data_IF_651924996858
#
_entry.id   IF_651924996858
#
_cell.length_a   1.000
_cell.length_b   1.000
_cell.length_c   1.000
_cell.angle_alpha   90.00
_cell.angle_beta   90.00
_cell.angle_gamma   90.00
#
_symmetry.space_group_name_H-M   'P 1'
#
loop_
_entity.id
_entity.type
_entity.pdbx_description
1 polymer ?
#
# COMPACT_ATOMS: atom_id res chain seq x y z
N UNK A 1 -5.40 55.36 15.14
CA UNK A 1 -4.15 54.58 15.50
C UNK A 1 -4.88 53.02 15.38
N UNK A 2 -5.83 52.62 15.93
CA UNK A 2 -6.58 51.31 15.47
C UNK A 2 -6.76 50.68 14.75
N UNK A 3 -6.97 51.20 13.37
CA UNK A 3 -6.79 50.25 12.36
C UNK A 3 -5.79 49.68 12.07
N UNK A 4 -4.55 50.48 12.80
CA UNK A 4 -3.18 49.60 12.35
C UNK A 4 -2.66 48.55 13.10
N UNK A 5 -3.53 48.41 14.32
CA UNK A 5 -3.48 47.51 15.55
C UNK A 5 -3.92 46.08 15.12
N UNK A 6 -5.06 46.52 14.39
CA UNK A 6 -6.25 45.53 13.93
C UNK A 6 -5.70 44.80 13.13
N UNK A 7 -5.34 45.25 12.00
CA UNK A 7 -4.69 44.97 11.10
C UNK A 7 -3.54 43.79 11.61
N UNK A 8 -2.70 44.77 12.49
CA UNK A 8 -1.39 43.52 13.00
C UNK A 8 -1.76 42.71 13.48
N UNK A 9 -3.21 42.59 14.51
CA UNK A 9 -3.70 41.30 15.12
C UNK A 9 -3.92 40.42 14.24
N UNK A 10 -4.67 41.09 12.99
CA UNK A 10 -5.61 39.76 12.20
C UNK A 10 -4.36 39.03 11.43
N UNK A 11 -2.94 40.01 10.94
CA UNK A 11 -1.94 38.87 10.55
C UNK A 11 -1.42 37.66 11.50
N UNK A 12 -0.96 38.27 12.63
CA UNK A 12 -0.70 37.48 13.93
C UNK A 12 -1.43 36.13 13.90
N UNK A 13 -2.73 36.72 13.93
CA UNK A 13 -3.37 35.56 14.09
C UNK A 13 -3.92 34.11 13.25
N UNK A 14 -3.69 34.90 11.84
CA UNK A 14 -3.51 34.48 10.82
C UNK A 14 -2.18 33.54 10.80
N UNK A 15 -0.90 33.70 10.85
CA UNK A 15 -0.16 33.26 11.19
C UNK A 15 0.44 32.23 11.83
N UNK A 16 -0.42 32.25 13.34
CA UNK A 16 -0.35 31.48 14.66
C UNK A 16 -1.42 30.34 13.69
N UNK A 17 -2.45 30.19 13.30
CA UNK A 17 -2.96 29.18 12.73
C UNK A 17 -3.13 28.53 11.72
N UNK A 18 -1.64 29.17 10.33
CA UNK A 18 -1.37 28.62 9.65
C UNK A 18 0.47 27.49 10.05
N UNK A 19 0.83 28.24 11.19
CA UNK A 19 2.02 27.52 11.73
C UNK A 19 1.39 26.60 13.12
N UNK A 20 0.54 25.92 12.98
CA UNK A 20 0.08 24.87 14.19
C UNK A 20 0.57 23.92 13.12
N UNK A 21 1.26 23.13 13.34
CA UNK A 21 1.70 22.00 13.08
C UNK A 21 0.81 20.83 12.86
N UNK A 22 0.41 20.41 12.61
CA UNK A 22 -0.74 19.53 12.10
C UNK A 22 -0.54 18.17 12.97
N UNK A 23 -1.12 17.80 13.79
CA UNK A 23 -0.44 16.83 15.06
C UNK A 23 -0.53 15.31 14.24
N UNK A 24 0.92 14.71 14.12
CA UNK A 24 0.62 13.55 13.59
C UNK A 24 -0.03 12.55 14.06
N UNK A 25 -0.65 11.90 13.22
CA UNK A 25 -1.50 10.44 14.06
C UNK A 25 -0.64 9.31 14.24
N UNK A 26 -0.67 8.53 15.31
CA UNK A 26 -0.02 7.94 15.90
C UNK A 26 -0.38 6.53 15.16
N UNK A 27 -1.23 6.27 14.33
CA UNK A 27 -1.60 5.58 13.45
C UNK A 27 -1.99 5.41 12.22
N UNK A 28 -0.94 4.68 11.02
CA UNK A 28 -1.99 5.52 9.60
C UNK A 28 -2.91 4.85 9.53
N UNK A 29 -3.79 5.23 8.44
CA UNK A 29 -5.46 4.42 8.13
C UNK A 29 -5.07 3.29 7.87
N UNK A 30 -4.10 3.06 6.92
CA UNK A 30 -3.88 1.69 5.95
C UNK A 30 -3.82 1.03 7.07
N UNK A 31 -2.82 0.93 7.85
CA UNK A 31 -2.43 0.27 9.37
C UNK A 31 -3.60 -0.49 10.24
N UNK A 32 -4.77 0.87 9.87
CA UNK A 32 -5.73 0.38 11.38
C UNK A 32 -7.01 -0.63 10.52
N UNK A 33 -7.08 -0.69 8.51
CA UNK A 33 -7.83 -1.00 7.66
C UNK A 33 -7.50 -2.06 7.38
N UNK A 34 -5.74 -2.64 7.90
CA UNK A 34 -5.09 -3.93 7.08
C UNK A 34 -5.90 -5.30 7.13
N UNK A 35 -7.12 -5.34 8.38
CA UNK A 35 -7.91 -6.58 8.11
C UNK A 35 -8.84 -6.58 7.31
N UNK A 36 -9.31 -5.85 7.25
CA UNK A 36 -10.13 -5.22 5.67
C UNK A 36 -9.66 -5.98 4.45
N UNK A 37 -8.42 -5.62 4.54
CA UNK A 37 -7.48 -6.12 2.83
C UNK A 37 -6.69 -7.09 2.80
N UNK A 38 -6.85 -7.44 1.70
CA UNK A 38 -6.49 -9.08 1.69
C UNK A 38 -4.40 -8.41 1.39
N UNK A 39 -3.58 -9.36 1.27
CA UNK A 39 -2.42 -9.14 1.31
C UNK A 39 -1.99 -8.21 -0.28
N UNK A 40 -2.22 -8.66 -1.44
CA UNK A 40 -2.47 -8.04 -2.38
C UNK A 40 -2.80 -6.97 -2.77
N UNK A 41 -4.12 -6.49 -1.86
CA UNK A 41 -5.55 -5.26 -1.77
C UNK A 41 -4.22 -4.16 -1.25
N UNK A 42 -3.80 -4.40 -0.45
CA UNK A 42 -2.69 -3.99 0.97
C UNK A 42 -1.70 -3.08 0.16
N UNK A 43 -1.07 -4.14 -0.47
CA UNK A 43 0.39 -4.00 -1.36
C UNK A 43 0.05 -2.83 -2.50
N UNK A 44 -1.39 -2.69 -3.21
CA UNK A 44 -1.82 -2.09 -4.07
C UNK A 44 -1.80 -0.57 -3.26
N UNK A 45 -2.72 -0.46 -2.22
CA UNK A 45 -3.06 0.60 -1.66
C UNK A 45 -1.96 1.34 -1.13
N UNK A 46 -0.62 0.41 -0.68
CA UNK A 46 0.31 1.44 0.11
C UNK A 46 1.22 1.61 -1.23
N UNK A 47 1.39 1.15 -2.47
CA UNK A 47 1.89 1.50 -4.07
C UNK A 47 1.62 3.13 -4.15
N UNK A 48 -0.42 3.20 -4.39
CA UNK A 48 -0.57 3.90 -4.69
C UNK A 48 -0.58 5.21 -4.05
N UNK A 49 -0.96 5.20 -2.57
CA UNK A 49 -1.35 6.09 -1.75
C UNK A 49 0.24 6.85 -0.87
N UNK A 50 0.50 5.90 -0.45
CA UNK A 50 1.50 5.85 0.67
C UNK A 50 3.50 4.82 0.22
N UNK A 51 3.78 5.54 -0.90
CA UNK A 51 5.42 4.76 -1.53
C UNK A 51 6.39 4.49 -0.49
N UNK A 52 6.50 5.45 0.27
CA UNK A 52 7.41 5.18 1.55
C UNK A 52 7.31 4.02 2.26
N UNK A 53 6.26 3.89 2.90
CA UNK A 53 5.38 2.61 3.69
C UNK A 53 5.53 1.41 2.94
N UNK A 54 5.23 1.20 1.97
CA UNK A 54 5.00 0.65 0.42
C UNK A 54 6.43 -0.30 0.77
N UNK A 55 7.59 0.88 1.04
CA UNK A 55 9.31 0.46 0.66
C UNK A 55 9.41 0.27 2.06
N UNK A 56 8.80 0.53 3.43
CA UNK A 56 9.45 -0.03 4.39
C UNK A 56 8.33 -1.56 4.61
N UNK A 57 7.45 -1.72 3.82
CA UNK A 57 6.59 -3.05 4.04
C UNK A 57 7.42 -4.10 3.66
N UNK A 58 7.73 -3.69 2.33
CA UNK A 58 8.62 -5.00 1.58
C UNK A 58 9.85 -4.76 1.55
N UNK A 59 10.55 -3.69 2.51
CA UNK A 59 12.02 -4.00 2.51
C UNK A 59 12.78 -3.68 0.70
N UNK A 60 12.08 -3.27 -0.40
CA UNK A 60 12.33 -3.29 -1.20
C UNK A 60 11.73 -1.52 -2.22
N UNK A 61 12.18 -1.41 -2.58
CA UNK A 61 11.05 -0.63 -4.09
C UNK A 61 10.45 -1.24 -4.81
N UNK A 62 9.34 -0.53 -5.46
CA UNK A 62 8.72 -1.18 -6.57
C UNK A 62 9.18 -1.41 -7.69
N UNK A 63 9.98 -1.20 -8.52
CA UNK A 63 10.71 -1.33 -9.41
C UNK A 63 11.87 -2.76 -9.37
N UNK A 64 12.00 -3.09 -8.26
CA UNK A 64 13.07 -3.94 -7.39
C UNK A 64 12.36 -5.39 -7.52
N UNK A 65 10.76 -5.08 -6.90
CA UNK A 65 9.65 -5.77 -6.99
C UNK A 65 9.21 -6.14 -8.10
N UNK A 66 9.15 -5.78 -9.28
CA UNK A 66 8.95 -6.28 -10.27
C UNK A 66 9.41 -7.03 -11.08
N UNK A 67 11.30 -6.57 -10.90
CA UNK A 67 12.16 -6.99 -11.41
C UNK A 67 12.20 -8.55 -11.05
N UNK A 68 12.35 -8.87 -9.63
CA UNK A 68 11.98 -10.08 -9.10
C UNK A 68 10.60 -11.00 -9.58
N UNK A 69 9.86 -10.42 -9.73
CA UNK A 69 8.04 -11.16 -10.23
C UNK A 69 8.82 -11.44 -10.99
N UNK A 70 9.21 -10.95 -12.38
CA UNK A 70 10.02 -10.92 -13.96
C UNK A 70 10.43 -12.69 -13.55
N UNK A 71 11.66 -12.57 -12.86
CA UNK A 71 12.51 -13.15 -12.84
C UNK A 71 11.74 -14.85 -12.23
N UNK A 72 10.97 -14.43 -11.03
CA UNK A 72 10.63 -15.46 -10.34
C UNK A 72 8.90 -16.02 -11.13
N UNK A 73 8.37 -15.14 -12.45
CA UNK A 73 7.09 -15.70 -12.60
C UNK A 73 7.46 -16.55 -13.79
N UNK A 74 8.43 -16.83 -14.60
CA UNK A 74 8.27 -18.26 -15.50
C UNK A 74 7.80 -19.67 -14.07
N UNK A 75 9.05 -19.66 -13.24
CA UNK A 75 8.59 -20.84 -12.28
C UNK A 75 7.80 -21.02 -11.29
N UNK A 76 6.56 -19.90 -11.34
CA UNK A 76 5.21 -20.01 -10.88
C UNK A 76 4.65 -20.36 -12.07
N UNK A 77 4.49 -19.60 -13.02
CA UNK A 77 3.95 -20.15 -13.71
C UNK A 77 3.92 -21.51 -14.35
N UNK A 78 5.11 -22.48 -14.57
CA UNK A 78 5.32 -23.26 -14.35
C UNK A 78 4.60 -24.50 -13.52
N UNK A 79 4.95 -24.08 -11.96
CA UNK A 79 4.32 -25.22 -11.30
C UNK A 79 2.97 -24.89 -11.64
N UNK A 80 2.11 -23.40 -11.46
CA UNK A 80 0.44 -23.47 -11.71
C UNK A 80 0.03 -24.45 -12.69
N UNK A 81 0.62 -24.45 -13.92
CA UNK A 81 0.60 -25.65 -14.94
C UNK A 81 0.73 -26.82 -14.49
N UNK A 82 1.54 -27.80 -13.98
CA UNK A 82 1.69 -28.43 -13.64
C UNK A 82 0.55 -29.27 -12.61
N UNK A 83 0.33 -28.09 -11.41
CA UNK A 83 -0.62 -28.59 -10.52
C UNK A 83 -2.12 -28.63 -11.08
N UNK A 84 -2.56 -27.19 -12.07
CA UNK A 84 -3.35 -27.86 -12.99
C UNK A 84 -3.88 -29.15 -13.86
N UNK A 85 -2.44 -29.32 -14.35
CA UNK A 85 -2.54 -30.63 -15.00
C UNK A 85 -2.44 -31.75 -14.27
N UNK A 86 -1.72 -31.92 -12.90
CA UNK A 86 -1.89 -32.99 -11.99
C UNK A 86 -3.79 -33.51 -11.18
N UNK A 87 -4.16 -31.80 -11.20
CA UNK A 87 -5.86 -32.09 -10.99
C UNK A 87 -6.65 -32.54 -11.85
N UNK A 88 -6.43 -32.15 -12.89
CA UNK A 88 -7.40 -32.40 -14.30
C UNK A 88 -6.96 -33.99 -14.56
N UNK A 89 -5.98 -34.60 -14.61
CA UNK A 89 -5.40 -35.93 -14.25
C UNK A 89 -5.99 -37.06 -13.53
N UNK A 90 -5.93 -36.37 -12.26
CA UNK A 90 -6.56 -37.11 -10.53
C UNK A 90 -8.27 -36.90 -10.78
N UNK A 91 -8.95 -36.23 -11.49
CA UNK A 91 -10.28 -35.60 -11.52
C UNK A 91 -10.75 -36.77 -12.58
N UNK A 92 -9.91 -37.06 -13.74
CA UNK A 92 -10.04 -37.90 -14.90
C UNK A 92 -10.37 -39.26 -14.68
N UNK A 93 -8.96 -39.44 -13.94
CA UNK A 93 -9.01 -41.18 -12.91
C UNK A 93 -9.45 -41.22 -12.43
N UNK A 94 -10.47 -40.61 -11.02
CA UNK A 94 -11.35 -40.34 -10.46
C UNK A 94 -12.90 -40.83 -11.03
N UNK A 95 -12.91 -40.61 -11.92
CA UNK A 95 -14.46 -40.72 -12.60
C UNK A 95 -14.23 -41.89 -13.32
N UNK A 96 -13.40 -42.61 -13.77
CA UNK A 96 -12.94 -43.78 -14.25
C UNK A 96 -13.44 -45.05 -13.06
N UNK A 97 -13.54 -44.66 -11.80
CA UNK A 97 -14.26 -45.63 -10.49
C UNK A 97 -15.49 -46.03 -10.42
#
# INVERSE_FOLDING_TARGET
MDGAIALALALTYRKRRTSKKKRTKWSKQWFLNRAKFGHSELLKELRDNEPDDYKNFLRMDGDCFNELLEMVEPNIKKKNQLCAKLLSFACHYALCF
#
